data_IF_649424378842
#
_entry.id   IF_649424378842
#
_cell.length_a   1.000
_cell.length_b   1.000
_cell.length_c   1.000
_cell.angle_alpha   90.00
_cell.angle_beta   90.00
_cell.angle_gamma   90.00
#
_symmetry.space_group_name_H-M   'P 1'
#
loop_
_entity.id
_entity.type
_entity.pdbx_description
1 polymer ?
#
# COMPACT_ATOMS: atom_id res chain seq x y z
N UNK A 1 6.38 -47.44 -7.76
CA UNK A 1 5.20 -47.62 -8.82
C UNK A 1 6.58 -46.26 -9.47
N UNK A 2 7.25 -46.50 -10.13
CA UNK A 2 8.08 -45.73 -10.83
C UNK A 2 7.34 -44.79 -11.64
N UNK A 3 7.35 -43.21 -11.54
CA UNK A 3 7.08 -41.91 -11.99
C UNK A 3 7.59 -42.36 -13.76
N UNK A 4 6.43 -42.23 -14.21
CA UNK A 4 6.95 -42.45 -15.81
C UNK A 4 8.15 -41.80 -16.26
N UNK A 5 8.79 -41.82 -17.52
CA UNK A 5 9.93 -41.24 -17.56
C UNK A 5 9.44 -39.43 -18.59
N UNK A 6 8.31 -39.47 -19.32
CA UNK A 6 7.47 -38.33 -19.48
C UNK A 6 6.98 -37.58 -18.22
N UNK A 7 6.64 -38.20 -17.14
CA UNK A 7 6.28 -37.60 -15.80
C UNK A 7 7.69 -36.39 -15.29
N UNK A 8 8.81 -37.48 -15.53
CA UNK A 8 9.95 -36.72 -15.31
C UNK A 8 10.07 -35.70 -15.90
N UNK A 9 10.18 -35.75 -17.62
CA UNK A 9 10.61 -34.63 -18.27
C UNK A 9 9.63 -33.16 -18.27
N UNK A 10 8.01 -33.51 -18.14
CA UNK A 10 7.31 -32.64 -17.44
C UNK A 10 7.89 -31.66 -15.99
N UNK A 11 8.12 -32.67 -14.86
CA UNK A 11 8.80 -31.98 -13.97
C UNK A 11 10.15 -30.89 -14.19
N UNK A 12 10.66 -31.99 -14.84
CA UNK A 12 12.27 -31.30 -15.22
C UNK A 12 11.96 -29.67 -15.89
N UNK A 13 11.29 -29.38 -16.74
CA UNK A 13 10.69 -28.88 -17.83
C UNK A 13 10.20 -27.40 -16.75
N UNK A 14 9.35 -28.08 -15.75
CA UNK A 14 8.04 -27.40 -14.78
C UNK A 14 9.42 -26.81 -14.31
N UNK A 15 10.09 -27.44 -13.66
CA UNK A 15 11.76 -26.57 -12.68
C UNK A 15 12.18 -25.32 -13.28
N UNK A 16 12.85 -26.07 -14.74
CA UNK A 16 13.70 -25.16 -15.28
C UNK A 16 12.68 -23.52 -15.75
N UNK A 17 11.04 -23.90 -15.85
CA UNK A 17 9.98 -23.18 -16.46
C UNK A 17 10.63 -22.03 -14.93
N UNK A 18 10.41 -22.72 -13.65
CA UNK A 18 9.95 -22.11 -12.74
C UNK A 18 11.22 -21.44 -11.68
N UNK A 19 12.41 -22.12 -12.14
CA UNK A 19 13.97 -20.91 -12.16
C UNK A 19 13.81 -19.98 -12.84
N UNK A 20 13.50 -19.95 -14.27
CA UNK A 20 13.58 -18.46 -15.33
C UNK A 20 12.94 -17.72 -14.84
N UNK A 21 11.51 -17.98 -14.74
CA UNK A 21 10.26 -17.24 -14.47
C UNK A 21 10.63 -16.39 -12.51
N UNK A 22 11.25 -17.14 -11.71
CA UNK A 22 11.98 -16.60 -10.92
C UNK A 22 10.67 -17.32 -9.79
N UNK A 23 9.96 -18.17 -9.79
CA UNK A 23 8.74 -18.74 -9.37
C UNK A 23 9.27 -19.97 -7.89
N UNK A 24 8.71 -18.93 -6.79
CA UNK A 24 9.28 -19.18 -5.50
C UNK A 24 8.06 -19.58 -4.46
N UNK A 25 8.04 -20.33 -3.50
CA UNK A 25 7.01 -20.12 -2.58
C UNK A 25 7.14 -19.28 -1.72
N UNK A 26 5.86 -18.06 -1.68
CA UNK A 26 6.63 -17.39 -0.52
C UNK A 26 7.05 -17.58 1.19
N UNK A 27 8.19 -16.77 1.27
CA UNK A 27 8.75 -16.33 2.71
C UNK A 27 7.62 -15.95 3.90
N UNK A 28 7.59 -16.80 5.14
CA UNK A 28 6.73 -15.65 6.12
C UNK A 28 7.38 -15.81 7.11
N UNK A 29 7.38 -14.47 7.75
CA UNK A 29 8.38 -14.10 9.33
C UNK A 29 7.01 -13.69 10.20
N UNK A 30 7.22 -14.65 11.03
CA UNK A 30 5.70 -14.12 12.23
C UNK A 30 6.36 -14.86 13.28
N UNK A 31 5.62 -14.53 14.24
CA UNK A 31 6.03 -15.29 15.76
C UNK A 31 5.33 -16.81 15.95
N UNK A 32 6.02 -18.17 16.10
CA UNK A 32 5.22 -19.61 16.04
C UNK A 32 4.10 -19.71 16.84
N UNK A 33 4.12 -19.00 17.81
CA UNK A 33 2.90 -18.64 18.67
C UNK A 33 1.70 -17.83 18.92
N UNK A 34 2.30 -17.16 17.96
CA UNK A 34 1.00 -15.81 17.31
C UNK A 34 0.12 -16.68 16.60
N UNK A 35 -1.27 -15.70 16.86
CA UNK A 35 -2.53 -15.59 16.70
C UNK A 35 -2.56 -15.49 14.90
N UNK A 36 -1.62 -14.86 14.75
CA UNK A 36 -1.65 -14.76 13.04
C UNK A 36 -1.43 -15.99 12.63
N UNK A 37 -0.79 -17.20 12.92
CA UNK A 37 -0.63 -18.34 11.85
C UNK A 37 -1.79 -18.91 12.04
N UNK A 38 -2.45 -19.21 12.70
CA UNK A 38 -4.17 -19.79 12.18
C UNK A 38 -4.58 -19.47 11.23
N UNK A 39 -4.48 -18.09 10.81
CA UNK A 39 -5.03 -17.09 9.40
C UNK A 39 -3.93 -17.35 8.38
N UNK A 40 -2.75 -17.66 8.50
CA UNK A 40 -1.60 -18.10 7.67
C UNK A 40 -2.23 -19.21 6.99
N UNK A 41 -2.28 -20.43 7.52
CA UNK A 41 -2.19 -21.74 7.16
C UNK A 41 -4.12 -22.04 6.67
N UNK A 42 -4.61 -21.03 6.76
CA UNK A 42 -5.87 -21.38 5.96
C UNK A 42 -5.88 -20.47 4.41
N UNK A 43 -4.70 -19.96 3.99
CA UNK A 43 -4.22 -19.40 2.95
C UNK A 43 -3.28 -20.50 2.20
N UNK A 44 -4.14 -21.14 1.13
CA UNK A 44 -3.62 -21.59 0.00
C UNK A 44 -2.37 -20.72 -0.80
N UNK A 45 -2.67 -19.61 -1.14
CA UNK A 45 -1.46 -18.96 -1.66
C UNK A 45 0.13 -18.54 -0.86
N UNK A 46 -0.06 -19.15 0.00
CA UNK A 46 1.11 -19.40 1.12
C UNK A 46 1.51 -20.38 0.76
N UNK A 47 1.17 -21.30 0.32
CA UNK A 47 1.72 -23.27 0.55
C UNK A 47 1.82 -23.54 -1.12
N UNK A 48 1.45 -22.36 -1.95
CA UNK A 48 2.32 -22.79 -3.24
C UNK A 48 2.65 -21.56 -3.65
N UNK A 49 3.72 -22.11 -4.97
CA UNK A 49 4.82 -21.00 -5.76
C UNK A 49 4.07 -20.10 -6.29
N UNK A 50 4.28 -19.12 -5.93
CA UNK A 50 4.01 -17.89 -6.61
C UNK A 50 5.12 -17.62 -7.56
N UNK A 51 3.79 -17.57 -9.37
CA UNK A 51 4.44 -17.63 -10.51
C UNK A 51 4.31 -16.02 -10.82
N UNK A 52 5.09 -15.49 -11.40
CA UNK A 52 5.12 -14.30 -12.10
C UNK A 52 4.71 -14.20 -13.15
N UNK A 53 4.03 -13.62 -13.81
CA UNK A 53 3.73 -13.97 -15.15
C UNK A 53 4.72 -13.58 -16.32
N UNK A 54 5.54 -14.44 -16.91
CA UNK A 54 6.48 -14.85 -17.46
C UNK A 54 7.24 -13.51 -17.95
N UNK A 55 6.34 -12.96 -19.07
CA UNK A 55 6.80 -11.65 -19.60
C UNK A 55 7.12 -10.71 -19.00
N UNK A 56 6.40 -10.81 -18.06
CA UNK A 56 6.84 -9.46 -17.01
C UNK A 56 7.76 -9.64 -15.99
N UNK A 57 8.41 -10.85 -15.97
CA UNK A 57 9.75 -11.27 -14.85
C UNK A 57 10.82 -10.39 -14.16
N UNK A 58 10.92 -9.17 -15.20
CA UNK A 58 11.94 -8.23 -14.82
C UNK A 58 11.17 -7.41 -14.00
N UNK A 59 11.38 -6.68 -13.25
CA UNK A 59 11.62 -5.72 -11.85
C UNK A 59 11.20 -4.50 -12.00
N UNK A 60 11.61 -3.43 -13.69
CA UNK A 60 10.87 -2.29 -14.06
C UNK A 60 9.37 -2.97 -15.33
N UNK A 61 9.42 -4.42 -15.73
CA UNK A 61 8.41 -4.48 -16.65
C UNK A 61 6.80 -4.44 -15.91
N UNK A 62 7.38 -4.73 -14.76
CA UNK A 62 5.49 -4.65 -13.84
C UNK A 62 4.89 -2.95 -13.93
N UNK A 63 6.08 -2.51 -13.35
CA UNK A 63 5.77 -0.97 -13.13
C UNK A 63 5.55 -0.46 -14.56
N UNK A 64 5.87 -0.71 -15.60
CA UNK A 64 5.81 0.10 -16.58
C UNK A 64 4.09 -0.79 -17.41
N UNK A 65 4.47 -1.57 -17.25
CA UNK A 65 2.98 -2.68 -17.57
C UNK A 65 1.56 -2.16 -17.23
N UNK A 66 1.91 -1.70 -15.48
CA UNK A 66 0.61 -1.25 -14.75
C UNK A 66 1.08 0.65 -15.25
N UNK A 67 1.69 0.82 -15.27
CA UNK A 67 1.60 2.99 -15.94
C UNK A 67 1.29 3.15 -17.48
N UNK A 68 1.31 1.96 -18.15
CA UNK A 68 1.38 2.16 -19.89
C UNK A 68 -0.22 1.21 -20.34
N UNK A 69 -0.19 0.40 -19.55
CA UNK A 69 -1.40 -0.39 -20.27
C UNK A 69 -2.14 -0.54 -19.04
N UNK A 70 -2.09 -1.55 -17.67
CA UNK A 70 -3.48 -1.71 -16.86
C UNK A 70 -4.32 -0.32 -16.48
N UNK A 71 -3.45 0.49 -16.62
CA UNK A 71 -4.11 1.87 -15.54
C UNK A 71 -5.16 2.49 -17.04
N UNK A 72 -4.61 2.60 -18.41
CA UNK A 72 -5.50 2.56 -19.57
C UNK A 72 -6.43 1.46 -19.88
N UNK A 73 -6.58 0.57 -19.31
CA UNK A 73 -7.32 -0.57 -20.06
C UNK A 73 -8.12 -1.07 -18.99
N UNK A 74 -7.97 -0.85 -17.73
CA UNK A 74 -8.99 -1.06 -16.81
C UNK A 74 -9.81 0.07 -16.49
N UNK A 75 -11.04 -0.14 -17.44
CA UNK A 75 -12.12 0.50 -16.89
C UNK A 75 -13.03 0.44 -15.57
N UNK A 76 -12.92 1.26 -14.75
CA UNK A 76 -14.05 1.04 -13.18
C UNK A 76 -14.44 2.48 -13.04
N UNK A 77 -15.44 2.90 -12.96
CA UNK A 77 -16.36 3.69 -12.63
C UNK A 77 -16.39 3.51 -10.94
N UNK A 78 -16.01 4.55 -10.31
CA UNK A 78 -16.49 4.94 -9.18
C UNK A 78 -17.90 5.24 -8.85
N UNK A 79 -18.75 4.72 -8.10
CA UNK A 79 -20.41 5.25 -7.65
C UNK A 79 -20.31 6.68 -7.16
N UNK A 80 -19.35 6.90 -6.49
CA UNK A 80 -19.64 8.88 -6.03
C UNK A 80 -18.41 9.27 -5.35
N UNK A 81 -17.46 10.09 -5.66
CA UNK A 81 -15.97 10.66 -5.23
C UNK A 81 -16.84 12.10 -4.72
N UNK A 82 -16.60 11.94 -3.10
CA UNK A 82 -17.25 12.47 -1.58
C UNK A 82 -16.02 13.50 -1.96
N UNK A 83 -16.43 14.59 -1.43
CA UNK A 83 -15.44 15.69 -0.88
C UNK A 83 -15.50 16.19 0.80
N UNK A 84 -14.30 15.92 1.27
CA UNK A 84 -14.94 15.93 3.32
C UNK A 84 -14.05 17.42 3.43
N UNK A 85 -14.16 18.13 4.33
CA UNK A 85 -13.99 19.30 4.57
C UNK A 85 -13.49 18.62 6.46
N UNK A 86 -12.37 18.92 6.69
CA UNK A 86 -11.83 18.56 8.07
C UNK A 86 -12.00 19.09 8.72
N UNK A 87 -11.87 19.19 10.24
CA UNK A 87 -12.17 20.15 11.34
C UNK A 87 -11.08 21.33 11.39
N UNK A 88 -9.86 21.64 10.76
CA UNK A 88 -9.21 21.98 10.84
C UNK A 88 -9.48 23.29 9.08
N UNK A 89 -10.14 22.99 8.39
CA UNK A 89 -10.68 23.29 7.36
C UNK A 89 -9.83 22.42 5.60
N UNK A 90 -9.03 21.35 5.76
CA UNK A 90 -8.71 21.14 5.18
C UNK A 90 -9.17 19.94 4.44
N UNK A 91 -8.91 20.12 2.91
CA UNK A 91 -10.11 18.86 2.13
C UNK A 91 -9.69 17.47 1.60
N UNK A 92 -10.38 17.08 2.24
CA UNK A 92 -10.01 15.03 1.77
C UNK A 92 -10.69 14.55 0.92
N UNK A 93 -10.61 13.47 0.38
CA UNK A 93 -12.37 12.93 -0.01
C UNK A 93 -12.07 11.40 -0.30
N UNK A 94 -13.57 10.91 -0.37
CA UNK A 94 -13.56 9.22 -0.30
C UNK A 94 -13.70 8.76 -2.04
N UNK A 95 -13.76 8.19 -2.63
CA UNK A 95 -14.13 7.62 -3.80
C UNK A 95 -14.27 5.99 -3.13
N UNK A 96 -15.79 6.07 -4.08
CA UNK A 96 -16.47 4.91 -3.42
C UNK A 96 -16.96 3.75 -4.21
N UNK A 97 -16.80 2.51 -4.29
CA UNK A 97 -17.37 1.38 -5.15
C UNK A 97 -18.02 0.36 -4.22
N UNK A 98 -19.27 0.04 -4.67
CA UNK A 98 -20.34 -0.56 -4.33
C UNK A 98 -20.93 0.31 -3.46
N UNK A 99 -20.91 1.47 -3.18
CA UNK A 99 -21.61 2.21 -2.41
C UNK A 99 -23.10 2.30 -1.82
N UNK A 100 -23.80 1.77 -2.65
CA UNK A 100 -25.11 0.97 -2.37
C UNK A 100 -25.78 -0.26 -2.27
N UNK A 101 -24.22 -0.86 -2.35
CA UNK A 101 -24.92 -2.49 -1.46
C UNK A 101 -25.53 -2.25 -0.15
N UNK A 102 -26.10 -3.61 0.33
CA UNK A 102 -26.38 -3.33 2.12
C UNK A 102 -25.46 -2.71 2.97
N UNK A 103 -26.27 -2.32 3.66
CA UNK A 103 -25.45 -1.06 4.80
C UNK A 103 -23.91 -2.19 5.75
N UNK A 104 -24.76 -3.59 6.34
CA UNK A 104 -23.68 -4.41 7.29
C UNK A 104 -22.68 -5.01 5.94
N UNK A 105 -22.87 -4.48 4.89
CA UNK A 105 -21.83 -5.11 4.06
C UNK A 105 -20.54 -4.15 4.36
N UNK A 106 -19.06 -4.96 4.81
CA UNK A 106 -18.40 -4.89 4.95
C UNK A 106 -17.42 -4.14 4.14
N UNK A 107 -16.39 -2.90 4.70
CA UNK A 107 -16.25 -2.22 4.15
C UNK A 107 -14.38 -2.03 3.75
N UNK A 108 -14.21 -2.06 2.32
CA UNK A 108 -12.61 -2.27 2.38
C UNK A 108 -11.99 -0.57 2.15
N UNK A 109 -11.22 -0.24 3.30
CA UNK A 109 -11.06 1.03 3.18
C UNK A 109 -9.34 1.24 3.08
N UNK A 110 -9.05 1.94 1.27
CA UNK A 110 -7.87 2.29 0.72
C UNK A 110 -7.03 3.37 1.14
N UNK A 111 -5.57 3.07 1.60
CA UNK A 111 -5.14 4.35 1.84
C UNK A 111 -3.94 3.81 0.42
N UNK A 112 -3.82 4.87 -0.33
CA UNK A 112 -3.33 4.91 -1.79
C UNK A 112 -1.81 5.39 -2.21
N UNK A 113 -1.35 5.39 -3.18
CA UNK A 113 0.26 5.29 -3.39
C UNK A 113 0.28 6.74 -2.95
N UNK A 114 2.04 7.26 -3.75
CA UNK A 114 2.17 8.59 -3.21
C UNK A 114 1.90 9.71 -4.42
N UNK A 115 1.19 9.28 -5.38
CA UNK A 115 0.49 10.08 -5.95
C UNK A 115 -0.53 9.06 -6.34
N UNK A 116 -1.23 8.43 -5.83
CA UNK A 116 -2.48 8.11 -6.05
C UNK A 116 -3.68 8.79 -6.22
N UNK A 117 -4.20 8.08 -7.30
CA UNK A 117 -6.09 8.60 -7.81
C UNK A 117 -6.94 7.11 -7.64
N UNK A 118 -8.14 7.62 -8.15
CA UNK A 118 -8.69 7.33 -8.36
C UNK A 118 -8.60 6.12 -9.64
N UNK A 119 -8.08 6.66 -10.72
CA UNK A 119 -7.68 6.03 -11.81
C UNK A 119 -6.74 5.30 -11.60
N UNK A 120 -5.49 5.73 -10.85
CA UNK A 120 -4.56 4.82 -10.69
C UNK A 120 -5.06 3.38 -9.76
N UNK A 121 -5.74 3.44 -9.32
CA UNK A 121 -6.35 2.48 -8.00
C UNK A 121 -7.11 1.78 -8.85
N UNK A 122 -7.84 1.93 -9.57
CA UNK A 122 -8.97 1.24 -10.29
C UNK A 122 -8.76 -0.75 -9.96
N UNK A 123 -7.48 -0.78 -10.46
CA UNK A 123 -7.30 -2.31 -10.63
C UNK A 123 -7.77 -2.89 -9.28
N UNK A 124 -6.87 -2.38 -7.80
CA UNK A 124 -6.78 -2.99 -6.71
C UNK A 124 -8.40 -2.72 -6.17
N UNK A 125 -8.83 -1.96 -6.56
CA UNK A 125 -10.28 -1.61 -5.95
C UNK A 125 -11.34 -2.46 -6.92
N UNK A 126 -11.30 -2.86 -8.09
CA UNK A 126 -12.12 -3.60 -9.20
C UNK A 126 -11.79 -5.11 -8.29
N UNK A 127 -10.52 -5.71 -8.35
CA UNK A 127 -10.42 -6.78 -8.14
C UNK A 127 -10.66 -7.23 -6.32
N UNK A 128 -10.14 -6.24 -5.54
CA UNK A 128 -10.81 -6.50 -4.18
C UNK A 128 -12.42 -6.63 -4.20
N UNK A 129 -13.03 -5.91 -5.15
CA UNK A 129 -14.65 -5.95 -5.03
C UNK A 129 -14.85 -7.03 -5.49
N UNK A 130 -14.27 -7.68 -6.63
CA UNK A 130 -14.87 -8.65 -7.12
C UNK A 130 -13.97 -9.83 -6.23
N UNK A 131 -13.19 -10.06 -5.69
CA UNK A 131 -12.74 -11.67 -4.73
C UNK A 131 -13.91 -11.32 -3.67
N UNK A 132 -13.85 -10.36 -3.65
CA UNK A 132 -14.85 -10.71 -1.70
C UNK A 132 -16.26 -9.98 -1.35
N UNK A 133 -16.87 -9.35 -2.91
CA UNK A 133 -17.89 -8.62 -2.95
C UNK A 133 -18.28 -7.56 -1.91
N UNK A 134 -16.85 -6.72 -1.11
CA UNK A 134 -17.16 -5.65 -0.46
C UNK A 134 -17.41 -4.39 -0.95
N UNK A 135 -17.98 -3.42 0.05
CA UNK A 135 -18.03 -1.82 -0.43
C UNK A 135 -16.28 -1.41 -0.04
N UNK A 136 -16.01 -0.76 -1.62
CA UNK A 136 -14.85 -0.17 -1.31
C UNK A 136 -14.86 1.33 -1.06
N UNK A 137 -13.84 1.81 -0.01
CA UNK A 137 -13.73 3.40 0.46
C UNK A 137 -12.33 3.62 0.30
N UNK A 138 -11.75 4.21 -1.22
CA UNK A 138 -10.85 4.93 -1.61
C UNK A 138 -10.50 6.33 -0.95
N UNK A 139 -9.62 6.50 0.15
CA UNK A 139 -9.40 7.54 1.56
C UNK A 139 -8.48 8.59 0.32
N UNK A 140 -8.95 9.49 -0.18
CA UNK A 140 -8.12 10.40 -0.97
C UNK A 140 -7.82 11.58 0.07
N UNK A 141 -6.52 11.30 0.20
CA UNK A 141 -5.68 12.86 0.69
C UNK A 141 -5.53 14.38 -0.02
N UNK A 142 -5.44 15.28 0.93
CA UNK A 142 -5.28 16.56 0.46
C UNK A 142 -4.12 16.87 -0.96
N UNK A 143 -4.81 17.28 -1.58
CA UNK A 143 -3.69 18.20 -2.78
C UNK A 143 -4.18 16.70 -3.92
N UNK A 144 -4.45 15.20 -3.17
CA UNK A 144 -4.31 14.50 -4.39
C UNK A 144 -5.72 14.41 -5.25
N UNK A 145 -5.83 13.74 -6.81
CA UNK A 145 -6.57 14.06 -7.26
C UNK A 145 -7.60 15.36 -8.19
N UNK A 146 -7.38 16.10 -7.67
CA UNK A 146 -7.08 17.77 -8.02
C UNK A 146 -8.05 18.04 -6.91
N UNK A 147 -8.14 17.70 -5.95
CA UNK A 147 -8.98 18.06 -4.54
C UNK A 147 -8.27 19.42 -4.29
N UNK A 148 -8.73 20.55 -3.83
CA UNK A 148 -8.10 22.08 -3.25
C UNK A 148 -7.89 21.85 -1.84
N UNK A 149 -6.83 22.51 -1.87
CA UNK A 149 -5.79 22.76 -0.91
C UNK A 149 -6.23 24.26 0.02
N UNK A 150 -7.30 24.73 0.42
CA UNK A 150 -7.40 25.77 1.32
C UNK A 150 -6.21 25.95 2.08
N UNK A 151 -5.80 24.63 3.00
CA UNK A 151 -5.30 24.83 3.99
C UNK A 151 -3.80 23.94 3.58
N UNK A 152 -2.67 25.30 3.68
CA UNK A 152 -1.15 24.59 2.90
C UNK A 152 -0.30 23.70 3.62
N UNK A 153 -1.08 22.16 3.30
CA UNK A 153 -0.57 21.08 4.15
C UNK A 153 -0.58 19.87 3.41
N UNK A 154 0.29 19.22 2.62
CA UNK A 154 0.82 18.53 1.86
C UNK A 154 0.69 17.88 3.03
N UNK A 155 0.40 16.12 2.33
CA UNK A 155 0.92 14.48 2.96
C UNK A 155 1.05 13.61 2.30
N UNK A 156 2.48 13.38 1.83
CA UNK A 156 3.11 12.56 0.60
C UNK A 156 2.41 10.92 1.22
N UNK A 157 2.98 10.74 3.02
CA UNK A 157 2.31 9.42 3.53
C UNK A 157 1.49 9.57 4.46
N UNK A 158 0.69 10.67 4.22
CA UNK A 158 -0.84 10.33 4.99
C UNK A 158 -0.68 11.40 6.42
N UNK A 159 -1.96 11.61 7.16
CA UNK A 159 -2.28 12.26 8.17
C UNK A 159 -3.19 11.68 8.52
N UNK A 160 -2.65 10.87 10.17
CA UNK A 160 -3.38 10.44 11.12
C UNK A 160 -4.90 10.75 11.64
N UNK A 161 -5.17 12.19 11.42
CA UNK A 161 -6.18 13.08 11.87
C UNK A 161 -6.84 12.74 10.62
N UNK A 162 -6.23 13.69 9.50
CA UNK A 162 -8.21 13.31 8.10
C UNK A 162 -8.10 11.90 8.35
N UNK A 163 -7.23 10.48 8.41
CA UNK A 163 -8.20 9.21 8.49
C UNK A 163 -9.06 9.31 9.77
N UNK A 164 -8.83 9.49 10.74
CA UNK A 164 -9.78 9.57 11.99
C UNK A 164 -11.45 9.77 11.41
N UNK A 165 -11.03 11.51 10.89
CA UNK A 165 -12.10 12.51 10.35
C UNK A 165 -12.62 11.30 9.26
N UNK A 166 -12.02 10.93 8.41
CA UNK A 166 -12.63 9.98 7.50
C UNK A 166 -13.20 8.87 7.73
N UNK A 167 -12.39 8.28 8.84
CA UNK A 167 -13.03 6.95 9.12
C UNK A 167 -14.56 6.92 10.54
N UNK A 168 -14.51 7.75 10.64
CA UNK A 168 -15.72 8.73 11.73
C UNK A 168 -16.35 9.20 11.09
N UNK A 169 -16.54 9.41 9.51
CA UNK A 169 -17.29 9.58 8.34
C UNK A 169 -17.76 8.26 8.07
N UNK A 170 -17.41 7.39 7.34
CA UNK A 170 -17.85 6.13 6.96
C UNK A 170 -18.36 5.57 8.10
N UNK A 171 -18.24 5.11 9.27
CA UNK A 171 -18.91 5.16 10.61
C UNK A 171 -20.07 5.47 10.42
N UNK A 172 -20.81 6.63 10.12
CA UNK A 172 -21.70 7.44 10.33
C UNK A 172 -22.53 6.96 8.99
N UNK A 173 -22.13 6.75 8.32
CA UNK A 173 -22.85 6.39 6.87
C UNK A 173 -23.28 5.03 7.65
N UNK A 174 -21.93 4.07 7.62
CA UNK A 174 -22.35 2.63 7.17
C UNK A 174 -21.86 1.91 8.95
N UNK A 175 -22.75 2.30 9.90
CA UNK A 175 -22.46 1.86 11.05
C UNK A 175 -22.50 0.55 11.52
N UNK A 176 -22.88 -0.25 10.69
CA UNK A 176 -23.08 -1.76 10.32
C UNK A 176 -21.95 -2.61 9.54
N UNK A 177 -21.60 -1.89 9.47
CA UNK A 177 -20.34 -2.32 8.44
C UNK A 177 -19.09 -2.32 9.07
N UNK A 178 -18.42 -3.44 9.08
CA UNK A 178 -17.09 -3.97 9.68
C UNK A 178 -16.03 -3.26 8.43
N UNK A 179 -15.18 -2.78 9.34
CA UNK A 179 -14.12 -2.15 8.42
C UNK A 179 -12.65 -3.01 8.48
N UNK A 180 -12.32 -3.03 6.93
CA UNK A 180 -10.64 -3.52 6.89
C UNK A 180 -10.17 -2.28 6.31
N UNK A 181 -8.73 -2.65 6.59
CA UNK A 181 -8.03 -1.83 6.03
C UNK A 181 -6.57 -2.16 4.93
N UNK A 182 -6.87 -1.61 3.86
CA UNK A 182 -5.31 -1.77 2.69
C UNK A 182 -4.65 -0.73 2.80
N UNK A 183 -3.26 -0.84 3.69
CA UNK A 183 -2.43 0.57 2.66
C UNK A 183 -1.51 0.11 1.37
N UNK A 184 -1.13 0.44 0.05
CA UNK A 184 -0.53 0.50 -0.81
C UNK A 184 0.41 1.40 -1.07
N UNK A 185 1.99 1.28 -1.12
CA UNK A 185 3.04 1.56 -0.91
C UNK A 185 2.73 2.92 -0.05
N UNK A 186 3.48 4.50 -0.58
CA UNK A 186 2.96 4.96 0.81
C UNK A 186 1.88 4.87 1.44
N UNK A 187 0.91 4.65 1.09
CA UNK A 187 -0.64 4.66 1.79
C UNK A 187 0.18 3.55 3.15
N UNK A 188 0.86 2.78 3.03
CA UNK A 188 1.13 1.88 4.06
C UNK A 188 1.77 2.48 5.41
N UNK A 189 2.51 4.03 5.25
CA UNK A 189 2.85 4.59 6.41
C UNK A 189 1.95 5.19 6.87
N UNK A 190 1.14 5.87 6.75
CA UNK A 190 -0.66 6.53 6.62
C UNK A 190 -1.07 5.19 7.85
N UNK A 191 -1.31 3.96 7.41
CA UNK A 191 -2.27 3.02 7.97
C UNK A 191 -1.30 2.28 9.29
N UNK A 192 0.10 1.84 8.91
CA UNK A 192 0.92 1.32 10.18
C UNK A 192 0.79 2.48 10.78
N UNK A 193 1.23 4.23 10.70
CA UNK A 193 1.20 4.71 11.64
C UNK A 193 -0.06 5.00 12.38
N UNK A 194 -1.36 5.19 12.03
CA UNK A 194 -2.54 4.88 12.25
C UNK A 194 -2.56 3.91 13.49
N UNK A 195 -2.74 2.92 13.16
CA UNK A 195 -2.90 1.50 13.52
C UNK A 195 -2.02 1.25 15.28
N UNK A 196 -0.68 1.92 14.80
CA UNK A 196 0.73 2.39 16.27
C UNK A 196 -0.04 3.08 17.20
N UNK A 197 -0.48 4.60 16.55
CA UNK A 197 -1.60 5.37 17.07
C UNK A 197 -2.51 5.23 18.25
N UNK A 198 -2.98 4.37 17.70
CA UNK A 198 -4.80 3.90 17.79
C UNK A 198 -4.69 2.48 18.50
N UNK A 199 -3.92 1.47 18.09
CA UNK A 199 -3.71 0.50 18.94
C UNK A 199 -5.18 -0.46 19.05
N UNK A 200 -5.74 -0.78 19.96
CA UNK A 200 -7.13 -1.28 20.11
C UNK A 200 -8.07 -0.84 19.63
N UNK A 201 -8.14 0.58 19.95
CA UNK A 201 -9.42 1.59 19.53
C UNK A 201 -9.24 1.77 18.06
N UNK A 202 -8.85 1.59 17.40
CA UNK A 202 -9.31 1.44 16.13
C UNK A 202 -10.36 0.31 15.35
N UNK A 203 -11.15 1.20 14.32
CA UNK A 203 -12.75 0.18 14.28
C UNK A 203 -12.19 -0.96 13.17
N UNK A 204 -10.72 -0.80 12.85
CA UNK A 204 -10.17 -1.74 11.64
C UNK A 204 -10.05 -3.47 12.77
N UNK A 205 -10.98 -4.56 11.88
CA UNK A 205 -11.02 -5.72 11.98
C UNK A 205 -9.71 -6.38 11.89
N UNK A 206 -8.91 -6.09 10.61
CA UNK A 206 -7.42 -6.50 10.34
C UNK A 206 -6.77 -5.56 9.07
N UNK A 207 -5.86 -5.86 9.18
CA UNK A 207 -5.19 -4.80 7.62
C UNK A 207 -4.19 -5.22 6.89
N UNK A 208 -3.83 -4.51 6.00
CA UNK A 208 -2.98 -5.51 5.06
C UNK A 208 -2.24 -4.01 4.34
N UNK A 209 -0.76 -4.44 4.70
CA UNK A 209 0.63 -3.60 4.22
C UNK A 209 1.23 -4.14 2.81
N UNK A 210 0.88 -3.93 1.71
CA UNK A 210 1.42 -3.76 0.37
C UNK A 210 2.61 -3.18 0.17
N UNK A 211 3.98 -3.62 0.09
CA UNK A 211 4.96 -2.95 -0.48
C UNK A 211 5.76 -1.95 0.29
N UNK A 212 5.55 -2.03 2.19
CA UNK A 212 5.90 -0.40 2.75
C UNK A 212 7.14 0.00 3.20
N UNK A 213 7.16 0.88 2.76
CA UNK A 213 8.36 1.52 3.62
C UNK A 213 8.41 1.40 5.55
N UNK A 214 8.81 0.74 5.88
CA UNK A 214 9.52 0.77 7.24
C UNK A 214 9.43 2.34 7.94
N UNK A 215 11.04 2.18 7.67
CA UNK A 215 11.58 3.84 8.03
C UNK A 215 11.94 4.63 6.41
N UNK A 216 10.96 5.82 7.11
CA UNK A 216 11.38 6.76 5.39
C UNK A 216 12.49 7.53 5.54
N UNK A 217 13.08 7.69 7.00
CA UNK A 217 14.79 8.02 7.02
C UNK A 217 15.67 7.55 6.22
N UNK A 218 15.54 6.32 6.24
CA UNK A 218 16.65 5.04 5.11
C UNK A 218 16.10 4.73 4.48
N UNK A 219 14.89 4.84 3.76
CA UNK A 219 13.78 3.94 2.45
C UNK A 219 14.14 5.09 1.40
N UNK A 220 14.42 6.27 1.14
CA UNK A 220 14.68 6.60 0.39
C UNK A 220 15.93 6.62 -0.50
N UNK A 221 16.75 6.24 0.47
CA UNK A 221 18.35 6.09 0.24
C UNK A 221 18.80 5.15 -0.98
N UNK A 222 17.33 4.22 -1.50
CA UNK A 222 17.60 2.67 -1.48
C UNK A 222 16.76 2.49 -2.52
N UNK A 223 16.03 3.76 -3.08
CA UNK A 223 14.99 3.79 -4.33
C UNK A 223 16.20 3.86 -5.68
N UNK A 224 15.66 3.39 -6.63
CA UNK A 224 16.81 3.49 -7.85
C UNK A 224 16.90 4.49 -8.57
N UNK A 225 17.98 4.81 -9.17
CA UNK A 225 18.53 6.63 -9.30
C UNK A 225 17.10 6.82 -10.45
N UNK A 226 16.54 5.91 -11.36
CA UNK A 226 15.43 6.12 -12.37
C UNK A 226 14.11 6.41 -11.65
N UNK A 227 14.00 6.00 -11.00
CA UNK A 227 12.40 6.00 -10.44
C UNK A 227 12.72 7.26 -9.52
N UNK A 228 13.51 7.37 -8.31
CA UNK A 228 13.42 8.47 -7.08
C UNK A 228 13.31 9.88 -8.19
N UNK A 229 14.11 10.02 -9.53
CA UNK A 229 13.56 11.12 -10.48
C UNK A 229 12.39 11.04 -11.01
N UNK A 230 11.84 10.24 -11.64
CA UNK A 230 10.90 10.31 -11.99
C UNK A 230 9.47 10.99 -10.82
N UNK A 231 9.60 10.27 -9.94
CA UNK A 231 8.81 10.32 -8.81
C UNK A 231 8.68 11.90 -8.70
N UNK A 232 9.85 12.10 -8.19
CA UNK A 232 10.49 13.44 -8.04
C UNK A 232 9.29 14.39 -8.71
N UNK A 233 9.74 14.27 -10.30
CA UNK A 233 8.98 14.92 -10.79
C UNK A 233 7.28 15.02 -10.63
N UNK A 234 6.82 13.99 -10.79
CA UNK A 234 5.65 13.42 -10.37
C UNK A 234 4.89 14.43 -8.96
N UNK A 235 6.00 14.66 -7.84
CA UNK A 235 5.59 14.75 -6.87
C UNK A 235 5.17 16.84 -6.97
N UNK A 236 6.51 17.14 -8.11
CA UNK A 236 5.94 19.01 -8.56
C UNK A 236 4.91 19.11 -9.24
N UNK A 237 4.75 17.65 -10.39
CA UNK A 237 3.59 17.99 -11.25
C UNK A 237 1.83 18.21 -10.16
N UNK A 238 1.92 17.19 -9.42
CA UNK A 238 0.90 16.94 -8.52
C UNK A 238 0.79 17.88 -7.67
N UNK A 239 1.74 18.58 -6.86
CA UNK A 239 1.64 19.44 -5.51
C UNK A 239 2.27 20.18 -5.08
N UNK A 240 3.03 20.47 -6.32
CA UNK A 240 3.94 22.11 -6.46
C UNK A 240 3.74 22.79 -7.17
N UNK A 241 3.54 22.65 -8.38
CA UNK A 241 3.32 23.25 -9.76
C UNK A 241 1.26 24.27 -9.60
N UNK A 242 0.90 22.74 -9.05
CA UNK A 242 -0.73 23.42 -9.22
C UNK A 242 -1.15 24.39 -8.11
N UNK A 243 0.02 24.38 -6.98
CA UNK A 243 0.10 24.80 -5.70
C UNK A 243 0.93 26.23 -5.62
N UNK A 244 1.34 26.78 -6.70
CA UNK A 244 2.48 27.30 -6.15
C UNK A 244 2.40 29.17 -5.89
N UNK A 245 1.15 29.60 -5.70
CA UNK A 245 0.88 30.43 -5.17
C UNK A 245 0.81 29.96 -3.36
N UNK A 246 0.33 29.25 -3.09
CA UNK A 246 -0.28 28.86 -1.91
C UNK A 246 1.24 28.16 -0.90
N UNK A 247 2.08 28.04 -1.73
CA UNK A 247 3.43 28.08 -1.13
C UNK A 247 4.71 29.55 -0.91
N UNK A 248 4.05 30.04 -2.17
CA UNK A 248 4.76 31.60 -2.24
C UNK A 248 5.59 32.10 -0.92
N UNK A 249 5.00 31.82 0.03
CA UNK A 249 5.22 32.42 1.35
C UNK A 249 6.07 31.54 2.48
N UNK A 250 6.45 30.72 1.13
CA UNK A 250 7.69 29.26 2.45
C UNK A 250 9.03 29.26 2.37
N UNK A 251 9.50 29.63 3.35
CA UNK A 251 11.10 29.54 3.18
C UNK A 251 11.66 28.45 2.41
N UNK A 252 10.91 27.26 2.69
CA UNK A 252 11.63 26.22 2.49
C UNK A 252 10.76 25.96 0.62
N UNK A 253 10.58 26.83 0.21
CA UNK A 253 9.95 26.86 -1.39
C UNK A 253 11.12 26.64 -2.23
N UNK A 254 12.13 27.39 -2.59
CA UNK A 254 13.40 27.61 -3.13
C UNK A 254 14.11 26.10 -2.86
N UNK A 255 14.40 25.89 -1.64
CA UNK A 255 15.19 24.10 -1.39
C UNK A 255 14.70 23.29 -2.25
N UNK A 256 12.92 22.96 -1.97
CA UNK A 256 11.73 22.20 -2.94
C UNK A 256 12.52 22.18 -4.09
N UNK A 257 12.05 23.74 -4.63
CA UNK A 257 12.12 23.39 -6.26
C UNK A 257 13.59 23.04 -6.76
N UNK A 258 14.98 23.29 -6.04
CA UNK A 258 15.93 22.66 -6.37
C UNK A 258 16.47 21.00 -5.74
N UNK A 259 15.26 20.56 -5.46
CA UNK A 259 15.17 19.14 -5.24
C UNK A 259 14.82 17.99 -6.36
N UNK A 260 16.03 17.25 -6.35
CA UNK A 260 15.90 16.67 -8.11
C UNK A 260 15.75 15.00 -7.36
N UNK A 261 16.31 14.85 -6.48
CA UNK A 261 15.68 13.13 -5.61
C UNK A 261 14.57 13.22 -4.64
N UNK A 262 13.66 11.36 -4.00
CA UNK A 262 13.10 11.98 -3.58
C UNK A 262 13.62 11.73 -2.03
N UNK A 263 15.08 11.38 -1.82
CA UNK A 263 14.93 11.80 -0.63
C UNK A 263 15.52 13.62 -0.31
N UNK A 264 16.49 14.35 -1.15
CA UNK A 264 16.05 15.48 -1.31
C UNK A 264 14.98 16.34 -1.08
N UNK A 265 13.89 16.10 -1.78
CA UNK A 265 12.50 16.47 -2.02
C UNK A 265 11.65 16.10 0.02
N UNK A 266 12.18 15.38 0.61
CA UNK A 266 11.37 14.56 1.28
C UNK A 266 11.99 15.33 2.37
N UNK A 267 13.78 15.72 2.69
CA UNK A 267 14.49 16.50 3.84
C UNK A 267 14.04 18.15 4.01
N UNK A 268 13.25 18.48 2.76
CA UNK A 268 13.30 20.17 2.80
C UNK A 268 11.85 20.54 2.53
N UNK A 269 10.41 19.53 2.17
CA UNK A 269 9.49 19.74 2.01
C UNK A 269 8.57 19.71 3.35
N UNK A 270 9.44 19.07 4.74
CA UNK A 270 8.66 19.67 5.59
C UNK A 270 7.55 20.42 6.35
N UNK A 271 8.04 21.91 5.49
CA UNK A 271 7.39 23.00 5.77
C UNK A 271 6.10 22.77 5.61
N UNK A 272 6.43 22.66 4.04
CA UNK A 272 4.82 22.03 2.70
C UNK A 272 3.95 21.22 3.90
N UNK A 273 4.54 19.92 4.63
CA UNK A 273 4.13 18.98 5.71
C UNK A 273 3.11 19.66 6.76
N UNK A 274 3.60 21.13 6.92
CA UNK A 274 2.85 21.26 8.30
C UNK A 274 3.77 21.22 9.55
N UNK A 275 5.17 20.64 9.72
CA UNK A 275 6.39 20.72 10.73
C UNK A 275 7.16 21.67 10.77
N UNK A 276 7.65 22.57 11.76
CA UNK A 276 8.82 23.47 12.06
C UNK A 276 10.17 22.81 11.47
N UNK A 277 10.35 21.22 11.12
CA UNK A 277 12.08 21.08 11.82
C UNK A 277 11.45 19.87 11.07
N UNK A 278 12.85 19.04 10.02
CA UNK A 278 12.80 17.93 9.41
C UNK A 278 12.36 16.84 11.08
N UNK A 279 13.50 16.86 11.80
CA UNK A 279 13.35 15.68 13.18
C UNK A 279 11.96 15.60 13.78
N UNK A 280 10.86 16.52 13.78
CA UNK A 280 9.82 16.58 14.16
C UNK A 280 8.72 15.99 12.94
N UNK A 281 9.35 16.43 11.91
CA UNK A 281 8.15 15.41 10.67
C UNK A 281 8.61 14.30 11.03
N UNK A 282 9.69 13.85 10.88
CA UNK A 282 10.41 12.50 10.71
C UNK A 282 9.75 11.31 11.97
N UNK A 283 9.56 12.08 13.45
CA UNK A 283 9.05 11.39 14.20
C UNK A 283 7.56 11.35 14.42
N UNK A 284 6.73 12.36 13.23
CA UNK A 284 5.24 12.21 13.43
C UNK A 284 4.94 11.17 12.15
N UNK A 285 5.75 11.09 11.39
CA UNK A 285 5.25 10.22 9.99
C UNK A 285 6.06 8.75 9.85
N UNK A 286 6.97 8.73 10.58
CA UNK A 286 7.63 6.99 10.59
C UNK A 286 6.97 5.98 10.67
N UNK A 287 6.47 5.04 10.17
CA UNK A 287 5.76 4.47 11.31
C UNK A 287 6.55 3.15 12.01
N UNK A 288 7.71 2.99 11.44
CA UNK A 288 8.67 2.49 12.57
C UNK A 288 8.65 2.84 14.19
N UNK A 289 7.95 4.35 14.11
CA UNK A 289 8.20 4.52 15.82
C UNK A 289 7.18 4.31 16.40
N UNK A 290 6.30 3.51 16.41
CA UNK A 290 5.02 3.51 16.48
C UNK A 290 4.76 1.86 16.25
N UNK A 291 5.65 0.95 15.44
CA UNK A 291 5.20 -0.15 15.09
C UNK A 291 4.62 -1.32 16.00
N UNK A 292 5.48 -1.54 17.24
CA UNK A 292 5.43 -2.41 18.20
C UNK A 292 3.63 -1.98 19.37
N UNK A 293 3.31 -0.97 18.97
CA UNK A 293 2.01 -0.55 19.61
C UNK A 293 0.49 -1.35 18.57
N UNK A 294 0.74 -1.65 17.53
CA UNK A 294 -0.17 -2.19 16.23
C UNK A 294 -0.86 -3.63 17.13
N UNK A 295 -2.26 -3.45 17.68
CA UNK A 295 -2.80 -4.30 17.95
C UNK A 295 -4.08 -5.39 17.62
N UNK A 296 -4.19 -5.13 16.25
CA UNK A 296 -4.87 -6.07 15.53
C UNK A 296 -4.32 -6.65 14.89
N UNK A 297 -4.43 -7.67 13.95
CA UNK A 297 -4.09 -8.03 12.69
C UNK A 297 -3.71 -7.56 11.85
N UNK A 298 -2.69 -7.89 11.65
CA UNK A 298 -1.98 -7.19 10.05
C UNK A 298 -1.08 -7.87 9.08
N UNK A 299 -0.97 -7.83 7.85
CA UNK A 299 -0.38 -8.72 6.73
C UNK A 299 0.30 -7.35 6.33
N UNK A 300 1.95 -8.20 6.21
CA UNK A 300 2.38 -7.42 4.94
C UNK A 300 2.94 -8.11 4.12
N UNK A 301 3.00 -7.69 3.14
CA UNK A 301 3.72 -7.99 1.74
C UNK A 301 4.81 -7.37 1.05
N UNK A 302 5.89 -7.56 1.04
CA UNK A 302 6.68 -7.27 0.02
C UNK A 302 7.25 -8.18 -0.96
N UNK A 303 7.85 -7.50 -1.78
CA UNK A 303 8.75 -8.05 -3.02
C UNK A 303 10.02 -8.09 -2.98
N UNK A 304 11.11 -8.78 -3.20
CA UNK A 304 12.46 -8.76 -2.77
C UNK A 304 13.26 -7.90 -4.28
N UNK A 305 12.96 -7.87 -5.14
CA UNK A 305 12.95 -7.55 -6.28
C UNK A 305 12.04 -5.74 -6.42
N UNK A 306 11.75 -5.53 -5.44
CA UNK A 306 11.05 -4.06 -5.64
C UNK A 306 12.24 -2.70 -5.95
N UNK A 307 12.08 -2.38 -6.71
CA UNK A 307 12.98 -1.33 -7.17
C UNK A 307 13.04 0.21 -6.04
N UNK A 308 11.63 0.45 -5.61
CA UNK A 308 11.01 1.55 -4.65
C UNK A 308 11.47 1.19 -3.68
N UNK A 309 10.80 0.19 -2.30
CA UNK A 309 10.51 -0.28 -1.62
C UNK A 309 11.77 -1.30 -1.50
N UNK A 310 13.20 -1.34 -1.15
CA UNK A 310 14.11 -2.18 -0.81
C UNK A 310 13.69 -2.98 0.12
N UNK A 311 13.28 -4.43 -0.02
CA UNK A 311 13.52 -5.26 1.36
C UNK A 311 14.40 -4.92 2.30
N UNK A 312 15.30 -4.27 2.30
CA UNK A 312 16.89 -3.97 3.05
C UNK A 312 16.58 -3.41 4.26
N UNK A 313 14.98 -2.28 3.79
CA UNK A 313 14.34 -1.81 4.72
C UNK A 313 13.37 -2.56 5.99
N UNK A 314 13.54 -3.47 5.71
CA UNK A 314 12.95 -4.70 6.72
C UNK A 314 13.79 -5.44 7.85
N UNK A 315 14.70 -5.53 6.85
CA UNK A 315 15.83 -6.40 7.65
C UNK A 315 16.24 -5.93 9.26
N UNK A 316 16.14 -4.56 9.21
CA UNK A 316 16.52 -4.30 10.93
C UNK A 316 15.57 -4.60 11.86
N UNK A 317 14.34 -4.53 11.08
CA UNK A 317 12.84 -5.01 11.87
C UNK A 317 12.61 -6.38 12.63
N UNK A 318 13.11 -7.29 11.20
CA UNK A 318 12.67 -8.42 10.88
C UNK A 318 12.46 -9.35 12.45
N UNK A 319 13.87 -9.34 13.01
CA UNK A 319 13.95 -10.19 14.38
C UNK A 319 12.61 -9.33 15.69
N UNK A 320 12.37 -8.12 15.81
CA UNK A 320 11.37 -7.79 16.39
C UNK A 320 10.21 -8.30 15.70
N UNK A 321 9.86 -8.00 14.68
CA UNK A 321 8.50 -8.42 14.00
C UNK A 321 8.17 -9.94 14.62
N UNK A 322 8.77 -10.69 14.40
CA UNK A 322 9.06 -12.20 14.56
C UNK A 322 8.67 -12.58 15.86
N UNK A 323 8.76 -11.30 16.88
CA UNK A 323 8.00 -11.63 18.23
C UNK A 323 6.36 -11.34 18.63
N UNK A 324 6.15 -10.61 17.39
CA UNK A 324 4.63 -9.99 17.40
C UNK A 324 3.78 -11.13 17.22
N UNK A 325 2.88 -10.96 17.91
CA UNK A 325 1.57 -12.08 18.26
C UNK A 325 0.52 -12.13 17.05
N UNK A 326 0.25 -10.89 16.42
CA UNK A 326 -0.57 -10.84 15.40
C UNK A 326 -0.18 -10.00 14.20
N UNK A 327 0.92 -9.90 13.79
CA UNK A 327 1.72 -9.34 12.96
C UNK A 327 2.55 -10.59 11.63
N UNK A 328 1.86 -10.71 10.89
CA UNK A 328 3.23 -11.87 9.09
C UNK A 328 3.24 -10.80 8.84
N UNK A 329 4.80 -10.86 7.99
CA UNK A 329 6.15 -10.42 6.55
C UNK A 329 6.11 -11.60 5.57
N UNK A 330 5.17 -11.69 4.75
CA UNK A 330 5.12 -12.63 3.61
C UNK A 330 6.72 -11.55 2.63
N UNK A 331 7.03 -12.32 2.15
CA UNK A 331 8.26 -11.82 0.90
C UNK A 331 8.16 -12.82 -0.08
N UNK A 332 8.35 -12.48 -1.32
CA UNK A 332 8.30 -13.04 -2.91
C UNK A 332 9.81 -12.58 -3.16
N UNK A 333 10.12 -13.51 -4.03
CA UNK A 333 11.28 -13.08 -4.69
C UNK A 333 11.48 -12.29 -6.26
N UNK A 334 9.84 -12.18 -6.41
CA UNK A 334 9.32 -11.46 -7.90
C UNK A 334 7.89 -10.92 -7.44
N UNK A 335 7.67 -9.54 -8.04
CA UNK A 335 6.58 -8.91 -7.68
C UNK A 335 6.65 -7.67 -7.91
N UNK A 336 7.95 -6.43 -8.70
CA UNK A 336 8.04 -5.56 -8.20
C UNK A 336 7.38 -4.93 -7.02
N UNK A 337 7.07 -3.83 -7.62
CA UNK A 337 6.62 -2.62 -6.38
C UNK A 337 5.01 -3.05 -6.65
N UNK A 338 4.24 -2.87 -5.70
CA UNK A 338 2.97 -3.09 -6.30
C UNK A 338 2.31 -4.30 -7.52
N UNK A 339 3.24 -4.85 -8.12
CA UNK A 339 2.92 -5.38 -9.46
C UNK A 339 2.12 -6.60 -8.97
N UNK A 340 2.84 -7.75 -8.13
CA UNK A 340 2.87 -9.36 -7.97
C UNK A 340 1.63 -9.87 -9.02
N UNK A 341 1.78 -9.89 -10.24
CA UNK A 341 1.13 -10.51 -11.06
C UNK A 341 1.38 -11.92 -11.57
N UNK A 342 0.59 -12.71 -11.45
CA UNK A 342 0.80 -14.26 -11.62
C UNK A 342 0.57 -14.52 -13.40
N UNK A 343 0.42 -15.77 -13.46
CA UNK A 343 0.04 -16.36 -14.62
C UNK A 343 0.14 -15.68 -15.99
N UNK A 344 -0.35 -16.30 -17.12
CA UNK A 344 -0.49 -15.97 -18.61
C UNK A 344 -1.62 -14.69 -18.51
N UNK A 345 -2.29 -14.86 -17.94
CA UNK A 345 -3.76 -14.03 -18.24
C UNK A 345 -3.23 -12.88 -17.33
N UNK A 346 -2.78 -12.38 -16.68
CA UNK A 346 -2.08 -11.14 -15.78
C UNK A 346 -2.75 -11.11 -14.79
N UNK A 347 -3.09 -12.11 -13.91
CA UNK A 347 -4.13 -12.24 -12.67
C UNK A 347 -3.58 -11.40 -11.11
N UNK A 348 -3.61 -10.59 -10.76
CA UNK A 348 -3.65 -9.99 -9.43
C UNK A 348 -2.96 -10.95 -8.33
N UNK A 349 -2.22 -11.16 -8.02
CA UNK A 349 -2.00 -12.53 -6.62
C UNK A 349 -1.82 -11.54 -5.60
N UNK A 350 -1.49 -10.88 -5.61
CA UNK A 350 -2.05 -9.95 -4.09
C UNK A 350 -3.25 -9.41 -3.95
N UNK A 351 -3.87 -9.24 -4.88
CA UNK A 351 -5.49 -8.73 -4.52
C UNK A 351 -6.13 -10.01 -4.20
N UNK A 352 -5.79 -11.03 -4.76
CA UNK A 352 -6.72 -12.47 -4.00
C UNK A 352 -6.02 -12.88 -2.82
N UNK A 353 -4.61 -12.59 -2.69
CA UNK A 353 -4.00 -12.69 -1.00
C UNK A 353 -4.93 -11.93 0.21
N UNK A 354 -4.64 -10.74 -0.23
CA UNK A 354 -5.63 -9.60 0.46
C UNK A 354 -6.56 -9.94 0.62
N UNK A 355 -7.74 -10.36 -0.25
CA UNK A 355 -9.22 -10.80 -0.52
C UNK A 355 -9.36 -12.15 0.60
N UNK A 356 -8.61 -12.89 0.39
CA UNK A 356 -8.76 -14.28 1.12
C UNK A 356 -8.29 -14.50 2.51
N UNK A 357 -7.11 -13.17 2.37
CA UNK A 357 -6.96 -12.96 4.34
C UNK A 357 -7.90 -12.14 4.65
N UNK A 358 -8.96 -11.28 3.98
CA UNK A 358 -10.16 -10.38 4.77
C UNK A 358 -11.21 -11.20 5.62
N UNK A 359 -11.38 -12.34 4.41
CA UNK A 359 -12.71 -13.33 4.19
C UNK A 359 -12.31 -14.13 5.50
N UNK A 360 -11.08 -14.85 5.04
CA UNK A 360 -10.48 -15.39 6.86
C UNK A 360 -10.94 -14.78 8.02
N UNK A 361 -10.16 -13.66 8.15
CA UNK A 361 -10.35 -12.97 9.77
C UNK A 361 -12.09 -12.68 9.48
N UNK A 362 -12.48 -12.63 8.85
CA UNK A 362 -14.22 -12.13 9.08
C UNK A 362 -14.70 -13.43 9.39
N UNK A 363 -14.48 -14.33 9.32
CA UNK A 363 -14.53 -16.24 9.42
C UNK A 363 -14.45 -16.82 10.67
N UNK A 364 -13.49 -15.98 11.59
CA UNK A 364 -12.42 -16.14 12.35
C UNK A 364 -13.11 -15.55 13.93
#
# INVERSE_FOLDING_TARGET
>A
MGISTLNKIKVLGLELFDLVVGAEKPKTYYSPNGKIKNILEKLPQLKQKYRPTPWLSNNHMHLLYFDVIRKKTIKLQYDRIEQLTMQDGGVTGIAWYGYDLPKQTPTIVIMHTITGSPESMRELVKDLHQYTGWRIALCLRRGHAGLPMPVPRISLFGSTDDLKEQLAHIQHIFPESDLYAVGSSAGTGLLVRYLGEQGLDTPFKAAFAMCPGYNTEIGFKNVHPFYTKLMTKKLFKHFIYPYQSTWKQLDSLEKVLASTTLEEFEKVYFEMAGFRDYQSYCKAINPIYVFQNIKIPLMILNSEDDPVCSIKNFHPYKSAIEQMDNIAVITTKKGSHCGFYEGWQTSSWSARLISDYFLVQRSS
#
